data_IF_393022337756
#
_entry.id   IF_393022337756
#
_cell.length_a   1.000
_cell.length_b   1.000
_cell.length_c   1.000
_cell.angle_alpha   90.00
_cell.angle_beta   90.00
_cell.angle_gamma   90.00
#
_symmetry.space_group_name_H-M   'P 1'
#
loop_
_entity.id
_entity.type
_entity.pdbx_description
1 polymer ?
#
# COMPACT_ATOMS: atom_id res chain seq x y z
N UNK A 1 -27.82 -4.58 -13.76
CA UNK A 1 -27.48 -3.31 -14.14
C UNK A 1 -27.31 -2.81 -12.44
N UNK A 2 -28.54 -3.02 -11.81
CA UNK A 2 -28.81 -2.31 -10.74
C UNK A 2 -28.67 -3.03 -9.87
N UNK A 3 -27.67 -4.05 -9.92
CA UNK A 3 -26.61 -4.39 -8.39
C UNK A 3 -25.46 -3.99 -8.53
N UNK A 4 -25.01 -3.44 -9.53
CA UNK A 4 -23.64 -2.85 -9.67
C UNK A 4 -23.65 -1.68 -9.12
N UNK A 5 -24.68 -0.80 -8.95
CA UNK A 5 -24.72 0.32 -8.02
C UNK A 5 -24.36 0.45 -6.70
N UNK A 6 -24.70 -0.74 -6.19
CA UNK A 6 -24.70 -0.92 -4.75
C UNK A 6 -23.86 -2.02 -4.31
N UNK A 7 -22.53 -2.07 -5.10
CA UNK A 7 -21.54 -3.38 -5.05
C UNK A 7 -20.77 -2.18 -4.46
N UNK A 8 -20.08 -2.50 -3.42
CA UNK A 8 -19.01 -1.39 -2.70
C UNK A 8 -17.48 -2.14 -3.19
N UNK A 9 -17.50 -2.77 -3.83
CA UNK A 9 -16.45 -3.61 -4.57
C UNK A 9 -16.20 -4.16 -5.52
N UNK A 10 -14.87 -4.71 -6.26
CA UNK A 10 -14.84 -5.03 -7.58
C UNK A 10 -15.75 -5.99 -7.90
N UNK A 11 -17.00 -5.73 -8.38
CA UNK A 11 -18.21 -6.62 -8.58
C UNK A 11 -17.38 -7.97 -10.06
N UNK A 12 -16.76 -7.29 -10.59
CA UNK A 12 -16.54 -8.28 -11.75
C UNK A 12 -15.32 -8.81 -11.46
N UNK A 13 -14.58 -8.59 -10.70
CA UNK A 13 -13.73 -9.74 -9.81
C UNK A 13 -12.27 -8.74 -10.54
N UNK A 14 -11.33 -9.15 -9.83
CA UNK A 14 -9.91 -9.04 -10.54
C UNK A 14 -8.72 -10.00 -10.25
N UNK A 15 -7.90 -9.59 -11.02
CA UNK A 15 -6.56 -10.72 -11.32
C UNK A 15 -5.39 -9.63 -11.24
N UNK A 16 -4.38 -10.83 -11.40
CA UNK A 16 -2.59 -10.56 -11.47
C UNK A 16 -2.05 -10.84 -12.74
N UNK A 17 -2.00 -9.45 -13.37
CA UNK A 17 -1.90 -9.83 -14.81
C UNK A 17 -0.36 -8.92 -14.85
N UNK A 18 0.34 -8.53 -15.52
CA UNK A 18 1.98 -7.84 -15.66
C UNK A 18 1.72 -7.97 -17.03
N UNK A 19 1.10 -6.92 -17.94
CA UNK A 19 1.13 -6.62 -19.14
C UNK A 19 2.68 -6.88 -19.84
N UNK A 20 3.46 -7.67 -20.91
CA UNK A 20 4.62 -7.52 -21.17
C UNK A 20 4.84 -6.25 -22.08
N UNK A 21 6.22 -5.88 -22.55
CA UNK A 21 6.19 -4.94 -23.24
C UNK A 21 6.08 -5.30 -24.78
N UNK A 22 4.97 -4.39 -25.31
CA UNK A 22 4.77 -5.29 -26.85
C UNK A 22 5.95 -5.04 -27.65
N UNK A 23 7.08 -4.48 -27.88
CA UNK A 23 7.96 -5.08 -28.40
C UNK A 23 8.57 -6.30 -28.08
N UNK A 24 8.69 -6.90 -27.14
CA UNK A 24 9.12 -8.32 -26.83
C UNK A 24 8.05 -9.36 -27.67
N UNK A 25 6.37 -8.94 -26.54
CA UNK A 25 5.19 -9.96 -27.09
C UNK A 25 3.93 -8.76 -27.11
N UNK A 26 3.81 -8.53 -28.23
CA UNK A 26 2.75 -8.08 -29.01
C UNK A 26 1.36 -8.86 -29.08
N UNK A 27 1.08 -9.56 -28.83
CA UNK A 27 -0.25 -10.50 -28.84
C UNK A 27 -1.02 -10.55 -28.10
N UNK A 28 -0.89 -9.71 -26.47
CA UNK A 28 -1.91 -9.74 -25.80
C UNK A 28 -2.15 -7.75 -25.95
N UNK A 29 -1.70 -7.26 -26.72
CA UNK A 29 -2.36 -6.06 -27.28
C UNK A 29 -3.26 -6.37 -27.68
N UNK A 30 -2.83 -7.03 -29.30
CA UNK A 30 -3.47 -7.36 -30.61
C UNK A 30 -5.06 -7.85 -29.90
N UNK A 31 -5.28 -8.74 -29.08
CA UNK A 31 -6.34 -9.29 -28.42
C UNK A 31 -7.23 -8.06 -27.73
N UNK A 32 -6.42 -7.19 -27.02
CA UNK A 32 -7.19 -6.49 -26.31
C UNK A 32 -7.71 -5.40 -27.39
N UNK A 33 -7.11 -4.49 -28.30
CA UNK A 33 -7.62 -4.11 -29.25
C UNK A 33 -8.36 -4.74 -30.13
N UNK A 34 -8.10 -5.31 -30.90
CA UNK A 34 -9.29 -6.17 -31.54
C UNK A 34 -10.99 -6.49 -31.11
N UNK A 35 -10.98 -6.38 -29.37
CA UNK A 35 -12.12 -6.48 -27.85
C UNK A 35 -12.75 -4.89 -28.42
N UNK A 36 -11.49 -4.00 -28.48
CA UNK A 36 -11.50 -2.41 -28.59
C UNK A 36 -12.96 -2.24 -29.88
N UNK A 37 -12.31 -3.08 -30.85
CA UNK A 37 -12.99 -2.84 -32.15
C UNK A 37 -13.86 -3.49 -32.56
N UNK A 38 -14.22 -4.46 -32.02
CA UNK A 38 -15.28 -5.53 -31.73
C UNK A 38 -16.17 -4.91 -31.35
N UNK A 39 -15.76 -4.06 -30.15
CA UNK A 39 -17.38 -3.44 -29.26
C UNK A 39 -16.98 -2.32 -29.52
N UNK A 40 -16.44 -1.55 -30.40
CA UNK A 40 -16.76 -0.28 -30.78
C UNK A 40 -16.45 0.88 -29.43
N UNK A 41 -15.12 0.41 -28.76
CA UNK A 41 -14.89 0.79 -27.60
C UNK A 41 -14.50 2.34 -28.17
N UNK A 42 -15.05 3.18 -27.48
CA UNK A 42 -14.21 4.75 -27.92
C UNK A 42 -13.12 5.27 -26.49
N UNK A 43 -13.36 5.25 -25.01
CA UNK A 43 -12.58 5.28 -24.62
C UNK A 43 -12.47 4.32 -23.09
N UNK A 44 -11.38 3.69 -22.61
CA UNK A 44 -10.88 2.27 -22.22
C UNK A 44 -10.59 3.30 -20.47
N UNK A 45 -11.29 3.04 -19.76
CA UNK A 45 -10.83 4.03 -18.39
C UNK A 45 -10.26 2.42 -17.33
N UNK A 46 -8.82 2.49 -16.70
CA UNK A 46 -8.72 1.74 -16.38
C UNK A 46 -8.05 2.08 -14.84
N UNK A 47 -8.91 1.82 -13.60
CA UNK A 47 -8.55 2.00 -12.33
C UNK A 47 -7.74 1.02 -11.50
N UNK A 48 -6.80 1.71 -11.04
CA UNK A 48 -5.69 0.63 -10.28
C UNK A 48 -4.72 1.21 -9.43
N UNK A 49 -3.57 0.27 -8.82
CA UNK A 49 -2.30 0.90 -8.60
C UNK A 49 -1.43 1.15 -9.73
N UNK A 50 0.08 0.91 -8.99
CA UNK A 50 1.01 1.30 -9.72
C UNK A 50 1.06 0.38 -11.07
N UNK A 51 0.94 -0.89 -10.58
CA UNK A 51 1.26 -1.86 -12.36
C UNK A 51 -0.04 -1.18 -12.96
N UNK A 52 -1.12 -1.09 -12.53
CA UNK A 52 -2.01 -0.80 -13.37
C UNK A 52 -1.78 0.52 -14.60
N UNK A 53 -1.39 0.97 -13.88
CA UNK A 53 -0.66 2.75 -14.12
C UNK A 53 0.73 2.46 -15.36
N UNK A 54 1.45 1.39 -14.82
CA UNK A 54 2.09 0.51 -16.17
C UNK A 54 1.44 0.51 -17.25
N UNK A 55 0.33 -0.22 -17.27
CA UNK A 55 -0.33 -1.52 -18.18
C UNK A 55 -0.98 0.15 -18.96
N UNK A 56 -1.43 1.00 -18.07
CA UNK A 56 -2.22 1.88 -18.93
C UNK A 56 -1.07 2.69 -19.66
N UNK A 57 0.20 3.14 -19.42
CA UNK A 57 1.36 3.29 -20.65
C UNK A 57 1.63 2.66 -20.93
N UNK A 58 1.41 1.50 -21.24
CA UNK A 58 1.92 0.18 -22.34
C UNK A 58 0.72 0.67 -23.55
N UNK A 59 -0.24 0.51 -23.17
CA UNK A 59 -1.85 0.51 -23.90
C UNK A 59 -1.63 1.50 -24.57
N UNK A 60 -1.22 3.32 -23.75
CA UNK A 60 -1.42 4.24 -24.90
C UNK A 60 -0.09 4.10 -25.76
N UNK A 61 0.78 3.62 -25.35
CA UNK A 61 2.21 3.62 -26.12
C UNK A 61 1.40 2.53 -27.82
N UNK A 62 1.03 1.57 -27.47
CA UNK A 62 0.71 1.02 -28.35
C UNK A 62 -0.18 1.13 -28.90
N UNK A 63 -1.39 2.02 -28.81
CA UNK A 63 -2.37 2.58 -29.61
C UNK A 63 -1.80 3.42 -30.40
N UNK A 64 -0.50 4.03 -29.61
CA UNK A 64 -0.43 5.28 -30.79
C UNK A 64 0.17 4.86 -31.85
N UNK A 65 1.20 3.43 -31.42
CA UNK A 65 2.11 2.67 -32.68
C UNK A 65 0.84 2.36 -34.22
N UNK A 66 0.09 1.72 -33.47
CA UNK A 66 -1.00 1.44 -34.46
C UNK A 66 -2.01 1.97 -34.72
N UNK A 67 -1.74 3.36 -34.57
CA UNK A 67 -2.81 4.35 -35.18
C UNK A 67 -4.21 4.51 -34.51
N UNK A 68 -4.44 3.88 -33.66
CA UNK A 68 -5.88 3.66 -32.85
C UNK A 68 -6.20 5.08 -32.32
N UNK A 69 -7.55 5.69 -32.20
CA UNK A 69 -7.97 6.46 -31.58
C UNK A 69 -8.72 6.28 -30.25
N UNK A 70 -8.82 4.81 -29.90
CA UNK A 70 -9.49 4.30 -28.87
C UNK A 70 -8.51 5.56 -27.44
N UNK A 71 -9.19 5.99 -26.58
CA UNK A 71 -8.61 6.97 -25.34
C UNK A 71 -8.44 6.11 -24.15
N UNK A 72 -7.18 6.04 -23.93
CA UNK A 72 -7.06 4.94 -22.92
C UNK A 72 -6.81 6.04 -21.34
N UNK A 73 -7.04 5.87 -20.62
CA UNK A 73 -7.11 6.92 -19.44
C UNK A 73 -7.11 6.26 -18.03
N UNK A 74 -5.44 6.20 -17.29
CA UNK A 74 -5.67 5.86 -16.23
C UNK A 74 -6.16 6.56 -15.00
N UNK A 75 -6.92 5.82 -14.07
CA UNK A 75 -7.39 5.97 -12.58
C UNK A 75 -6.94 6.10 -11.49
N UNK A 76 -5.89 6.09 -11.14
CA UNK A 76 -4.51 6.08 -10.36
C UNK A 76 -5.60 5.81 -8.83
N UNK A 77 -4.96 4.70 -8.07
CA UNK A 77 -5.78 4.73 -6.54
C UNK A 77 -4.91 3.75 -5.57
N UNK A 78 -4.66 4.34 -4.89
CA UNK A 78 -3.95 3.53 -3.50
C UNK A 78 -3.99 4.22 -2.03
N UNK A 79 -4.02 3.08 -0.71
CA UNK A 79 -4.07 3.71 0.45
C UNK A 79 -3.00 3.74 0.77
N UNK A 80 -1.82 4.29 0.17
CA UNK A 80 -0.57 4.25 0.43
C UNK A 80 -0.25 5.60 0.65
N UNK A 81 -1.36 6.79 0.02
CA UNK A 81 -0.80 7.96 0.02
C UNK A 81 0.27 8.30 -1.05
N UNK A 82 0.60 7.86 -1.72
CA UNK A 82 2.41 8.10 -2.33
C UNK A 82 1.93 8.52 -3.86
N UNK A 83 1.32 9.07 -3.73
CA UNK A 83 0.76 9.73 -5.53
C UNK A 83 1.17 11.43 -5.76
N UNK A 84 2.39 11.40 -6.54
CA UNK A 84 2.44 12.85 -6.63
C UNK A 84 1.51 13.94 -6.88
N UNK A 85 1.77 14.96 -6.19
CA UNK A 85 0.55 16.20 -6.36
C UNK A 85 -0.77 16.06 -6.19
N UNK A 86 -0.89 14.90 -5.10
CA UNK A 86 -2.02 14.27 -4.52
C UNK A 86 -2.21 15.05 -2.80
N UNK A 87 -2.78 15.18 -2.52
CA UNK A 87 -2.76 15.23 -0.60
C UNK A 87 -3.41 14.38 0.03
N UNK A 88 -4.75 13.21 -0.78
CA UNK A 88 -5.03 12.74 -0.52
C UNK A 88 -5.71 11.56 -1.53
N UNK A 89 -5.34 10.47 -1.38
CA UNK A 89 -5.20 9.60 -2.22
C UNK A 89 -6.77 8.79 -2.37
N UNK A 90 -7.66 8.22 -3.11
CA UNK A 90 -8.57 7.59 -2.73
C UNK A 90 -8.72 6.16 -2.24
N UNK A 91 -9.54 6.10 -0.60
CA UNK A 91 -9.16 5.20 0.04
C UNK A 91 -8.18 5.41 1.86
N UNK A 92 -7.21 6.49 1.21
CA UNK A 92 -6.29 6.79 2.67
C UNK A 92 -7.00 7.21 3.70
N UNK A 93 -7.83 7.94 3.84
CA UNK A 93 -8.57 8.48 4.82
C UNK A 93 -9.30 7.36 5.76
N UNK A 94 -10.00 6.18 5.11
CA UNK A 94 -10.14 5.33 5.64
C UNK A 94 -9.77 4.08 6.08
N UNK A 95 -8.74 3.83 5.24
CA UNK A 95 -6.95 3.35 5.44
C UNK A 95 -6.49 3.78 7.47
N UNK A 96 -6.21 5.43 6.92
CA UNK A 96 -5.85 6.01 8.39
C UNK A 96 -7.13 6.08 9.14
N UNK A 97 -7.99 6.01 9.36
CA UNK A 97 -9.26 5.62 10.52
C UNK A 97 -8.96 4.12 10.64
N UNK A 98 -9.00 3.46 10.25
CA UNK A 98 -8.92 1.71 10.33
C UNK A 98 -8.27 1.30 11.27
N UNK A 99 -6.53 2.29 10.82
CA UNK A 99 -5.05 1.64 11.45
C UNK A 99 -5.17 2.17 12.63
N UNK A 100 -5.45 3.79 12.81
CA UNK A 100 -5.73 3.97 14.18
C UNK A 100 -6.75 3.39 15.04
N UNK A 101 -7.79 3.32 14.17
CA UNK A 101 -8.93 2.50 15.53
C UNK A 101 -8.43 1.06 15.92
N UNK A 102 -8.21 0.35 15.10
CA UNK A 102 -6.71 -1.12 15.43
C UNK A 102 -5.71 -1.01 16.28
N UNK A 103 -5.34 0.52 16.24
CA UNK A 103 -3.92 0.56 17.08
C UNK A 103 -5.40 0.71 18.44
N UNK A 104 -6.10 1.46 18.27
CA UNK A 104 -6.58 1.47 20.04
C UNK A 104 -7.33 -0.05 20.34
N UNK A 105 -7.10 -0.70 19.29
CA UNK A 105 -8.20 -1.89 20.08
C UNK A 105 -7.09 -2.72 20.26
N UNK A 106 -5.54 -2.80 19.86
CA UNK A 106 -4.89 -3.20 20.84
C UNK A 106 -4.25 -3.31 21.39
N UNK A 107 -3.82 -1.34 21.83
CA UNK A 107 -3.44 -1.03 23.13
C UNK A 107 -4.52 -1.75 23.91
N UNK A 108 -5.46 -1.36 23.71
CA UNK A 108 -6.67 -2.02 25.14
C UNK A 108 -6.54 -3.26 25.50
N UNK A 109 -6.54 -4.25 24.20
CA UNK A 109 -6.35 -5.76 24.43
C UNK A 109 -5.03 -5.83 25.41
N UNK A 110 -3.66 -5.07 24.73
CA UNK A 110 -2.77 -5.49 25.44
C UNK A 110 -2.32 -5.14 26.53
N UNK A 111 -3.44 -3.92 27.53
CA UNK A 111 -3.10 -2.79 28.43
C UNK A 111 -3.91 -4.18 29.59
N UNK A 112 -4.45 -5.19 29.46
CA UNK A 112 -5.42 -6.32 30.47
C UNK A 112 -4.64 -6.84 31.23
N UNK A 113 -3.63 -7.29 30.41
CA UNK A 113 -2.54 -8.42 30.80
C UNK A 113 -1.27 -7.74 31.96
N UNK A 114 -0.89 -8.31 33.05
CA UNK A 114 -0.18 -7.77 33.88
C UNK A 114 1.19 -8.24 33.49
N UNK A 115 1.44 -9.05 32.65
CA UNK A 115 3.58 -9.53 32.91
C UNK A 115 3.65 -7.75 31.38
N UNK A 116 4.97 -7.85 31.36
CA UNK A 116 5.55 -7.06 30.29
C UNK A 116 5.76 -7.30 28.98
N UNK A 117 5.60 -6.69 28.16
CA UNK A 117 4.64 -7.31 26.71
C UNK A 117 5.72 -6.20 25.84
N UNK A 118 5.73 -6.60 24.82
CA UNK A 118 6.03 -5.47 23.62
C UNK A 118 4.97 -5.99 22.47
N UNK A 119 4.22 -5.09 22.00
CA UNK A 119 3.82 -5.46 20.79
C UNK A 119 4.08 -4.41 19.59
N UNK A 120 4.31 -5.17 18.28
CA UNK A 120 4.95 -4.36 17.34
C UNK A 120 3.91 -4.86 16.04
N UNK A 121 3.25 -3.72 15.34
CA UNK A 121 2.02 -3.57 14.50
C UNK A 121 2.98 -3.31 13.71
N UNK A 122 3.14 -4.19 11.76
CA UNK A 122 3.26 -3.74 10.84
C UNK A 122 2.10 -3.28 10.17
N UNK A 123 2.46 -2.14 9.69
CA UNK A 123 1.85 -1.27 8.52
C UNK A 123 2.32 -0.89 7.13
N UNK A 124 1.20 -1.16 6.43
CA UNK A 124 1.72 -1.19 5.00
C UNK A 124 1.56 0.26 4.46
N UNK A 125 2.40 0.47 3.96
CA UNK A 125 2.51 1.47 2.85
C UNK A 125 3.87 1.72 1.82
N UNK A 126 4.26 0.88 1.66
CA UNK A 126 6.40 0.34 1.20
C UNK A 126 6.92 1.27 1.57
N UNK A 127 7.14 2.44 0.69
CA UNK A 127 8.23 3.57 1.03
C UNK A 127 7.60 4.68 1.51
N UNK A 128 6.38 5.01 1.61
CA UNK A 128 5.56 5.50 2.07
C UNK A 128 4.59 5.84 3.54
N UNK A 129 5.24 6.15 4.49
CA UNK A 129 5.05 6.31 5.92
C UNK A 129 3.71 6.71 6.27
N UNK A 130 2.92 7.36 5.36
CA UNK A 130 1.10 7.83 5.67
C UNK A 130 0.26 7.38 6.82
N UNK A 131 0.39 5.77 6.10
CA UNK A 131 -0.13 5.05 7.20
C UNK A 131 0.08 4.92 8.30
N UNK A 132 1.57 4.27 8.59
CA UNK A 132 1.87 4.29 10.16
C UNK A 132 1.97 5.75 10.56
N UNK A 133 2.48 6.60 10.34
CA UNK A 133 2.28 7.93 10.74
C UNK A 133 0.62 8.24 11.42
N UNK A 134 -0.17 7.33 10.78
CA UNK A 134 -1.73 7.85 10.83
C UNK A 134 -2.67 7.11 12.15
N UNK A 135 -1.03 6.15 12.73
CA UNK A 135 -1.22 5.66 13.71
C UNK A 135 -1.52 5.84 15.34
N UNK A 136 -0.53 7.02 14.89
CA UNK A 136 -0.64 8.63 16.24
C UNK A 136 -1.82 9.30 16.62
N UNK A 137 -2.91 9.02 15.51
CA UNK A 137 -4.18 9.29 15.81
C UNK A 137 -4.97 8.37 16.88
N UNK A 138 -4.78 6.98 17.55
CA UNK A 138 -5.29 6.28 18.30
C UNK A 138 -4.25 7.35 19.78
N UNK A 139 -3.81 7.71 19.31
CA UNK A 139 -3.12 8.24 21.10
C UNK A 139 -4.55 9.54 21.62
N UNK A 140 -4.85 9.25 22.85
CA UNK A 140 -5.40 10.43 22.94
C UNK A 140 -5.38 10.08 25.16
N UNK A 141 -5.96 10.89 26.07
CA UNK A 141 -6.13 11.13 27.38
C UNK A 141 -5.49 10.01 28.37
N UNK A 142 -6.37 8.58 27.33
CA UNK A 142 -6.36 7.23 28.10
C UNK A 142 -5.20 6.13 27.37
N UNK A 143 -4.84 6.81 26.12
CA UNK A 143 -3.73 5.91 25.81
C UNK A 143 -2.57 6.34 25.01
N UNK A 144 -1.14 6.41 25.58
CA UNK A 144 -0.53 6.97 24.79
C UNK A 144 0.25 5.89 23.70
N UNK A 145 -0.21 5.10 23.29
CA UNK A 145 -0.52 4.17 22.24
C UNK A 145 -0.48 4.33 20.89
N UNK A 146 0.14 4.22 19.74
CA UNK A 146 1.44 3.67 20.15
C UNK A 146 2.33 4.32 20.70
N UNK A 147 3.16 3.85 21.33
CA UNK A 147 4.34 4.67 22.07
C UNK A 147 5.39 4.88 21.17
N UNK A 148 6.03 4.16 20.44
CA UNK A 148 6.81 4.09 19.22
C UNK A 148 6.10 3.77 17.79
N UNK A 149 7.04 4.96 16.90
CA UNK A 149 6.25 5.05 15.33
C UNK A 149 7.97 5.30 14.49
N UNK A 150 7.96 4.21 13.69
CA UNK A 150 9.04 4.00 12.54
C UNK A 150 8.72 4.04 11.47
N UNK A 151 9.16 5.10 10.87
CA UNK A 151 8.60 5.94 9.15
C UNK A 151 9.32 4.87 8.11
N UNK A 152 9.57 4.35 7.34
CA UNK A 152 10.27 4.37 6.07
C UNK A 152 11.03 5.49 5.52
N UNK A 153 10.68 6.78 5.85
CA UNK A 153 11.41 7.88 5.29
C UNK A 153 12.75 8.15 6.61
N UNK A 154 12.69 7.19 7.31
CA UNK A 154 14.77 7.04 8.59
C UNK A 154 15.10 6.20 8.38
N UNK A 155 16.19 6.49 8.00
CA UNK A 155 16.87 5.14 8.30
C UNK A 155 16.54 4.14 10.05
N UNK A 156 16.68 2.90 9.60
CA UNK A 156 16.02 2.12 10.99
C UNK A 156 17.20 1.86 11.46
N UNK A 157 17.66 1.91 12.78
CA UNK A 157 18.62 1.12 13.81
C UNK A 157 18.08 0.45 14.97
N UNK A 158 18.72 -1.10 14.61
CA UNK A 158 18.30 -1.80 15.61
C UNK A 158 18.87 -1.43 16.86
N UNK A 159 19.87 -1.44 17.18
CA UNK A 159 19.96 -1.27 18.65
C UNK A 159 19.82 0.07 19.29
N UNK A 160 19.30 1.42 18.41
CA UNK A 160 18.56 2.25 18.90
C UNK A 160 16.79 2.13 19.26
N UNK A 161 16.38 0.96 18.10
CA UNK A 161 14.98 0.08 18.38
C UNK A 161 14.78 0.09 20.30
N UNK A 162 15.76 -1.18 20.24
CA UNK A 162 15.65 -1.87 21.26
C UNK A 162 15.94 -0.61 22.75
N UNK A 163 16.67 0.09 22.69
CA UNK A 163 16.82 0.85 23.66
C UNK A 163 15.89 1.86 23.77
N UNK A 164 14.77 2.30 22.93
CA UNK A 164 13.48 2.66 22.85
C UNK A 164 12.99 2.27 23.62
N UNK A 165 12.74 0.64 22.79
CA UNK A 165 11.50 0.05 23.57
C UNK A 165 12.01 0.14 24.95
N UNK A 166 13.26 0.04 25.71
CA UNK A 166 13.63 -0.39 27.29
C UNK A 166 13.30 0.82 28.36
N UNK A 167 13.49 2.05 27.07
CA UNK A 167 13.33 3.46 28.09
C UNK A 167 11.63 3.65 28.19
N UNK A 168 10.53 3.05 27.19
CA UNK A 168 9.42 3.22 27.58
C UNK A 168 9.07 2.38 28.48
N UNK A 169 9.58 0.63 28.24
CA UNK A 169 9.36 -0.02 29.77
C UNK A 169 9.66 0.28 31.01
N UNK A 170 10.54 1.58 31.18
CA UNK A 170 10.86 1.95 32.71
C UNK A 170 9.69 2.43 33.23
N UNK A 171 8.78 3.12 32.72
CA UNK A 171 7.77 3.84 32.75
C UNK A 171 6.18 3.31 32.47
N UNK A 172 5.98 2.54 31.56
CA UNK A 172 5.17 1.88 31.06
C UNK A 172 5.46 0.22 31.27
N UNK A 173 4.24 -0.61 31.24
CA UNK A 173 4.75 -1.87 31.49
C UNK A 173 4.19 -2.55 30.16
N UNK A 174 4.12 -1.81 29.25
CA UNK A 174 3.85 -2.37 27.63
C UNK A 174 3.97 -1.29 27.02
N UNK A 175 4.90 -1.85 25.85
CA UNK A 175 5.01 -1.04 24.29
C UNK A 175 4.38 -1.74 23.13
N UNK A 176 3.75 -0.25 22.91
CA UNK A 176 3.11 -0.61 21.57
C UNK A 176 3.67 0.04 20.33
N UNK A 177 4.03 -0.51 19.35
CA UNK A 177 4.91 -0.10 18.25
C UNK A 177 4.23 -0.37 17.40
N UNK A 178 4.42 0.81 16.25
CA UNK A 178 4.06 0.97 14.48
C UNK A 178 5.19 1.08 14.11
N UNK A 179 5.07 -0.02 12.83
CA UNK A 179 6.15 0.14 12.19
C UNK A 179 6.15 0.37 10.39
N UNK A 180 6.84 0.36 9.57
CA UNK A 180 6.16 0.87 8.24
C UNK A 180 6.58 -0.76 8.23
N UNK A 181 6.10 -1.17 6.99
CA UNK A 181 6.55 -2.39 6.22
C UNK A 181 8.02 -2.11 5.76
N UNK A 182 8.05 -0.39 5.03
CA UNK A 182 9.19 0.01 4.10
C UNK A 182 10.48 0.20 4.91
N UNK A 183 10.55 -0.33 6.09
CA UNK A 183 11.76 0.50 7.15
C UNK A 183 12.79 -0.40 6.17
N UNK A 184 14.04 0.47 6.61
CA UNK A 184 14.91 -0.22 5.75
C UNK A 184 16.51 0.52 6.86
N UNK A 185 17.22 -0.02 6.60
CA UNK A 185 18.63 0.45 7.27
C UNK A 185 19.71 0.90 6.05
N UNK A 186 21.03 2.06 6.51
CA UNK A 186 21.27 3.40 5.86
C UNK A 186 22.16 2.56 4.89
N UNK A 187 22.27 1.13 4.47
CA UNK A 187 22.51 0.75 3.45
C UNK A 187 21.64 0.85 2.52
N UNK A 188 20.08 0.85 2.68
CA UNK A 188 18.71 1.03 1.86
C UNK A 188 18.32 -0.87 1.74
N UNK A 189 18.88 -1.41 2.46
CA UNK A 189 18.36 -2.82 2.70
C UNK A 189 16.93 -3.02 3.71
N UNK A 190 15.55 -2.94 3.62
CA UNK A 190 14.69 -3.86 4.18
C UNK A 190 15.01 -4.48 5.25
N UNK A 191 14.19 -4.19 6.18
CA UNK A 191 14.39 -5.08 7.41
C UNK A 191 13.85 -6.30 7.06
N UNK A 192 12.32 -5.97 6.62
CA UNK A 192 11.66 -7.38 6.56
C UNK A 192 11.68 -8.43 5.31
N UNK A 193 13.40 -8.04 4.58
CA UNK A 193 13.69 -8.95 3.48
C UNK A 193 15.08 -9.84 3.99
N UNK A 194 14.56 -10.01 4.63
CA UNK A 194 15.62 -11.51 5.49
C UNK A 194 15.53 -12.23 4.18
N UNK A 195 14.58 -12.71 3.52
CA UNK A 195 15.33 -13.82 1.73
C UNK A 195 15.15 -12.86 1.14
N UNK A 196 15.70 -13.19 -0.12
CA UNK A 196 16.40 -12.23 -1.07
C UNK A 196 15.48 -12.78 -2.66
N UNK A 197 14.18 -13.61 -2.32
CA UNK A 197 13.39 -13.81 -3.18
C UNK A 197 12.12 -13.04 -3.26
N UNK A 198 12.47 -12.24 -4.56
CA UNK A 198 10.84 -11.51 -4.52
C UNK A 198 10.29 -12.08 -5.94
N UNK A 199 8.44 -12.25 -5.25
CA UNK A 199 7.77 -12.56 -6.04
C UNK A 199 8.11 -11.51 -7.73
N UNK A 200 6.94 -12.07 -8.84
CA UNK A 200 6.93 -11.50 -9.99
C UNK A 200 6.87 -9.69 -10.36
N UNK A 201 5.95 -9.24 -9.53
CA UNK A 201 5.53 -8.00 -8.90
C UNK A 201 6.52 -6.72 -8.18
N UNK A 202 7.67 -7.78 -7.59
CA UNK A 202 8.78 -7.07 -6.63
C UNK A 202 7.97 -7.21 -4.89
N UNK A 203 7.15 -8.42 -4.44
CA UNK A 203 7.04 -8.52 -3.01
C UNK A 203 8.23 -9.50 -2.54
N UNK A 204 8.51 -9.17 -1.45
CA UNK A 204 9.69 -10.49 -0.62
C UNK A 204 8.37 -11.76 -0.06
N UNK A 205 9.17 -12.72 -0.67
CA UNK A 205 8.48 -14.61 -0.18
C UNK A 205 9.19 -14.54 0.76
#
# INVERSE_FOLDING_TARGET
VNTLELSPAMYLGSCRYKLPDFEVDSKPYEIIFDRFEEYQVAAFYYIGGNDSMDTVDKLSKYAKKIGSDVKIVGIPKTIDNDLCHTDHTPGFGSAAKYVASTMLEIAHDTYIYQIPSVVIVEIMGRDAGWLTAASCLARNDYSPAPHLIYLPEVDFDEDQFIEDIKNVLKTSRCVIVAVSEGIHDKDGNYISATSAVADKFGHAQ
#
